data_IF_591725374653
#
_entry.id   IF_591725374653
#
_cell.length_a   1.000
_cell.length_b   1.000
_cell.length_c   1.000
_cell.angle_alpha   90.00
_cell.angle_beta   90.00
_cell.angle_gamma   90.00
#
_symmetry.space_group_name_H-M   'P 1'
#
loop_
_entity.id
_entity.type
_entity.pdbx_description
1 polymer ?
#
# COMPACT_ATOMS: atom_id res chain seq x y z
N UNK A 1 -15.44 -12.67 20.28
CA UNK A 1 -15.51 -11.54 20.35
C UNK A 1 -15.58 -11.14 21.95
N UNK A 2 -14.70 -11.38 22.43
CA UNK A 2 -14.62 -10.37 23.93
C UNK A 2 -14.64 -8.60 23.64
N UNK A 3 -15.74 -8.22 23.78
CA UNK A 3 -15.40 -6.67 24.12
C UNK A 3 -14.15 -5.82 24.82
N UNK A 4 -13.36 -5.69 23.99
CA UNK A 4 -12.65 -5.13 24.39
C UNK A 4 -12.32 -3.99 24.42
N UNK A 5 -11.48 -2.75 24.58
CA UNK A 5 -11.45 -1.39 24.68
C UNK A 5 -11.87 -1.12 22.97
N UNK A 6 -12.11 0.05 23.21
CA UNK A 6 -12.49 0.41 21.10
C UNK A 6 -10.65 0.71 20.56
N UNK A 7 -10.33 0.24 19.54
CA UNK A 7 -9.28 0.76 19.00
C UNK A 7 -8.88 1.98 19.01
N UNK A 8 -7.90 2.70 18.97
CA UNK A 8 -7.27 4.07 18.81
C UNK A 8 -7.14 3.62 17.26
N UNK A 9 -7.69 4.83 16.28
CA UNK A 9 -7.68 5.19 14.88
C UNK A 9 -6.81 6.50 14.56
N UNK A 10 -5.67 6.58 14.10
CA UNK A 10 -4.83 7.10 13.56
C UNK A 10 -5.28 7.48 12.42
N UNK A 11 -5.13 8.98 11.80
CA UNK A 11 -5.44 9.11 10.43
C UNK A 11 -4.55 9.91 9.84
N UNK A 12 -4.05 9.68 8.64
CA UNK A 12 -2.40 10.71 8.66
C UNK A 12 -2.88 11.33 7.59
N UNK A 13 -2.56 12.55 7.35
CA UNK A 13 -3.52 13.65 6.27
C UNK A 13 -2.01 14.77 6.14
N UNK A 14 -2.49 15.44 4.62
CA UNK A 14 -1.54 16.38 4.70
C UNK A 14 -2.29 17.89 4.82
N UNK A 15 -1.42 18.81 5.07
CA UNK A 15 -2.07 20.06 5.80
C UNK A 15 -2.15 20.71 3.94
N UNK A 16 -3.21 20.65 3.53
CA UNK A 16 -3.76 20.88 2.13
C UNK A 16 -5.09 21.37 1.95
N UNK A 17 -5.74 22.26 1.51
CA UNK A 17 -6.68 22.83 1.47
C UNK A 17 -7.75 21.73 0.25
N UNK A 18 -6.83 20.86 -0.04
CA UNK A 18 -7.68 19.67 -0.88
C UNK A 18 -8.06 18.33 -0.36
N UNK A 19 -8.96 18.14 -0.89
CA UNK A 19 -9.57 16.70 0.32
C UNK A 19 -8.06 15.43 0.08
N UNK A 20 -7.01 15.55 -0.89
CA UNK A 20 -6.00 15.10 -0.37
C UNK A 20 -4.64 15.70 -1.33
N UNK A 21 -3.58 14.96 -0.91
CA UNK A 21 -2.25 15.76 -2.00
C UNK A 21 -2.37 14.51 -2.20
N UNK A 22 -2.54 14.57 -3.81
CA UNK A 22 -1.77 13.59 -4.96
C UNK A 22 -0.25 13.25 -4.93
N UNK A 23 0.23 14.23 -4.91
CA UNK A 23 1.28 14.67 -5.44
C UNK A 23 2.50 14.02 -4.03
N UNK A 24 2.21 14.40 -2.77
CA UNK A 24 2.97 14.07 -1.66
C UNK A 24 2.10 12.71 -1.44
N UNK A 25 1.06 11.82 -1.37
CA UNK A 25 0.97 10.54 -1.40
C UNK A 25 1.64 9.63 -1.96
N UNK A 26 1.83 10.15 -3.80
CA UNK A 26 2.15 9.46 -4.47
C UNK A 26 3.83 9.29 -4.23
N UNK A 27 4.74 10.04 -3.57
CA UNK A 27 6.28 10.65 -3.44
C UNK A 27 6.28 9.37 -2.19
N UNK A 28 5.18 9.42 -0.78
CA UNK A 28 5.47 8.94 0.83
C UNK A 28 5.01 8.02 0.58
N UNK A 29 4.35 7.61 -0.26
CA UNK A 29 3.57 5.89 -0.08
C UNK A 29 4.02 4.91 -1.27
N UNK A 30 5.45 5.43 -2.34
CA UNK A 30 6.48 4.29 -3.31
C UNK A 30 7.12 4.63 -2.34
N UNK A 31 7.75 3.14 -3.06
CA UNK A 31 9.60 2.93 -2.75
C UNK A 31 10.71 3.50 -2.96
N UNK A 32 11.52 4.02 -2.42
CA UNK A 32 12.80 3.69 -3.72
C UNK A 32 13.28 2.81 -4.16
N UNK A 33 13.64 2.46 -5.66
CA UNK A 33 13.82 1.18 -6.40
C UNK A 33 15.54 1.36 -6.46
N UNK A 34 15.87 2.18 -6.80
CA UNK A 34 17.69 2.65 -7.16
C UNK A 34 17.97 3.85 -6.30
N UNK A 35 18.56 3.36 -5.29
CA UNK A 35 19.15 4.34 -4.37
C UNK A 35 20.54 4.80 -5.10
N UNK A 36 20.60 6.07 -5.32
CA UNK A 36 19.64 7.18 -4.65
C UNK A 36 18.52 7.58 -5.77
N UNK A 37 17.89 7.39 -6.22
CA UNK A 37 17.01 7.66 -7.45
C UNK A 37 15.70 7.41 -7.19
N UNK A 38 15.12 9.10 -7.16
CA UNK A 38 13.83 9.04 -7.09
C UNK A 38 13.01 8.77 -8.32
N UNK A 39 12.28 7.78 -8.38
CA UNK A 39 11.92 6.97 -9.64
C UNK A 39 9.94 7.64 -9.49
N UNK A 40 9.96 7.96 -10.84
CA UNK A 40 8.19 8.34 -11.05
C UNK A 40 7.31 6.78 -10.47
N UNK A 41 6.70 7.56 -9.91
CA UNK A 41 5.09 6.98 -8.91
C UNK A 41 4.32 6.65 -10.03
N UNK A 42 3.84 7.82 -10.93
CA UNK A 42 2.88 7.43 -11.98
C UNK A 42 3.66 8.07 -13.56
N UNK A 43 4.38 7.62 -13.91
CA UNK A 43 5.42 7.87 -15.45
C UNK A 43 3.76 8.87 -16.14
N UNK A 44 3.07 8.15 -16.24
CA UNK A 44 1.70 8.94 -17.05
C UNK A 44 1.18 10.30 -16.46
N UNK A 45 1.37 10.12 -15.52
CA UNK A 45 1.15 12.03 -14.66
C UNK A 45 2.42 12.56 -14.05
N UNK A 46 3.67 11.83 -14.32
CA UNK A 46 4.69 12.94 -14.00
C UNK A 46 4.91 12.84 -12.69
N UNK A 47 4.15 12.47 -11.63
CA UNK A 47 4.78 12.45 -10.29
C UNK A 47 5.53 11.58 -9.29
N UNK A 48 6.58 12.23 -8.80
CA UNK A 48 7.72 11.91 -8.39
C UNK A 48 7.27 10.20 -6.65
N UNK A 49 8.17 10.08 -6.86
CA UNK A 49 7.93 8.80 -5.85
C UNK A 49 9.12 8.24 -5.20
N UNK A 50 9.31 7.28 -4.49
CA UNK A 50 10.83 7.21 -3.77
C UNK A 50 10.51 7.34 -2.10
N UNK A 51 9.90 8.43 -1.60
CA UNK A 51 9.90 8.76 0.11
C UNK A 51 9.28 7.22 0.81
N UNK A 52 8.87 6.37 0.37
CA UNK A 52 8.17 5.46 1.85
C UNK A 52 9.25 5.41 2.56
N UNK A 53 10.31 5.43 2.68
CA UNK A 53 10.83 4.64 3.56
C UNK A 53 11.42 6.06 4.80
N UNK A 54 11.44 7.09 4.60
CA UNK A 54 11.44 8.84 4.79
C UNK A 54 9.73 8.54 5.51
N UNK A 55 8.68 8.26 4.97
CA UNK A 55 7.69 8.54 5.50
C UNK A 55 7.78 7.35 6.81
N UNK A 56 8.13 5.94 6.77
CA UNK A 56 7.68 5.13 7.77
C UNK A 56 8.95 5.66 8.84
N UNK A 57 9.59 6.78 8.50
CA UNK A 57 10.03 6.99 9.92
C UNK A 57 10.33 7.74 10.31
N UNK A 58 9.20 8.62 9.69
CA UNK A 58 7.87 9.81 10.12
C UNK A 58 7.12 8.91 11.00
N UNK A 59 6.52 8.41 10.58
CA UNK A 59 5.82 7.12 11.40
C UNK A 59 6.14 6.85 12.76
N UNK A 60 7.28 6.06 12.64
CA UNK A 60 7.83 5.59 13.61
C UNK A 60 8.68 6.19 14.40
N UNK A 61 9.12 7.25 14.39
CA UNK A 61 10.06 8.45 15.44
C UNK A 61 9.79 9.83 15.61
N UNK A 62 8.33 9.76 14.81
CA UNK A 62 7.83 11.18 15.88
C UNK A 62 6.12 11.22 15.69
N UNK A 63 5.61 10.42 14.89
CA UNK A 63 3.76 10.26 15.23
C UNK A 63 3.44 9.13 16.10
N UNK A 64 4.50 8.07 15.86
CA UNK A 64 4.04 6.79 17.10
C UNK A 64 4.27 7.39 18.25
N UNK A 65 5.43 8.61 18.81
CA UNK A 65 5.39 8.62 20.22
C UNK A 65 4.67 9.90 20.13
N UNK A 66 4.09 10.96 19.74
CA UNK A 66 3.18 11.98 19.79
C UNK A 66 1.55 10.81 20.09
N UNK A 67 1.58 9.80 19.33
CA UNK A 67 0.33 9.57 19.95
C UNK A 67 0.17 8.33 21.10
N UNK A 68 1.20 8.10 21.26
CA UNK A 68 1.81 7.24 23.04
C UNK A 68 1.92 8.08 23.97
N UNK A 69 1.86 9.24 23.94
CA UNK A 69 1.69 10.39 25.04
C UNK A 69 0.28 10.89 24.90
N UNK A 70 -0.22 10.93 23.98
CA UNK A 70 -1.97 11.09 24.45
C UNK A 70 -3.01 9.99 24.55
N UNK A 71 -2.36 8.89 24.36
CA UNK A 71 -3.53 7.67 24.43
C UNK A 71 -2.37 6.32 24.63
N UNK A 72 -3.06 5.39 25.78
CA UNK A 72 -2.72 4.33 25.62
C UNK A 72 -2.71 3.55 25.20
N UNK A 73 -1.87 3.50 24.52
CA UNK A 73 -1.63 1.93 23.16
C UNK A 73 -0.67 0.64 23.72
N UNK A 74 -1.65 -0.16 23.27
CA UNK A 74 -0.26 -1.16 23.17
C UNK A 74 0.98 -1.49 21.71
N UNK A 75 1.93 -1.31 22.33
CA UNK A 75 2.93 -1.36 21.23
C UNK A 75 2.94 -2.76 20.71
N UNK A 76 2.35 -3.90 20.93
CA UNK A 76 2.49 -5.24 20.57
C UNK A 76 1.14 -5.37 19.69
N UNK A 77 0.26 -4.41 19.84
CA UNK A 77 -1.13 -4.46 18.79
C UNK A 77 -1.59 -3.66 17.55
N UNK A 78 0.03 -3.06 17.12
CA UNK A 78 -0.40 -1.84 16.28
C UNK A 78 -0.95 -2.64 14.88
N UNK A 79 -1.28 -2.04 14.07
CA UNK A 79 -1.74 -2.27 12.54
C UNK A 79 -1.75 -0.87 11.56
N UNK A 80 -1.31 -1.73 10.38
CA UNK A 80 -0.87 -0.60 9.46
C UNK A 80 -2.32 -0.95 8.12
N UNK A 81 -3.13 0.21 7.71
CA UNK A 81 -4.13 0.09 6.69
C UNK A 81 -4.03 0.76 5.92
N UNK A 82 -4.20 0.45 4.49
CA UNK A 82 -4.15 1.67 3.02
C UNK A 82 -4.56 0.99 2.66
N UNK A 83 -5.47 1.93 1.17
CA UNK A 83 -6.29 1.67 0.16
C UNK A 83 -5.37 2.55 -0.85
N UNK A 84 -4.80 1.80 -2.22
CA UNK A 84 -4.20 1.98 -3.27
C UNK A 84 -3.04 2.09 -2.89
N UNK A 85 -2.15 3.70 -3.35
CA UNK A 85 -0.94 3.32 -2.74
C UNK A 85 -1.06 3.10 -1.13
N UNK A 86 -1.70 3.76 -0.31
CA UNK A 86 -1.56 3.00 0.88
C UNK A 86 -1.27 1.47 1.28
N UNK A 87 -2.22 0.90 0.55
CA UNK A 87 -1.83 -0.64 0.34
C UNK A 87 -0.52 -1.20 0.10
N UNK A 88 -0.35 -0.15 -1.17
CA UNK A 88 1.03 -0.84 -1.87
C UNK A 88 2.09 -0.21 -0.83
N UNK A 89 1.87 0.86 -0.07
CA UNK A 89 2.94 1.34 1.23
C UNK A 89 2.89 0.02 2.22
N UNK A 90 2.13 -0.55 2.75
CA UNK A 90 1.41 -1.47 3.92
C UNK A 90 2.05 -2.84 3.31
N UNK A 91 2.12 -3.21 2.18
CA UNK A 91 2.56 -4.27 1.91
C UNK A 91 4.32 -4.17 2.19
N UNK A 92 4.65 -2.94 1.15
CA UNK A 92 6.10 -2.76 1.19
C UNK A 92 6.79 -2.47 2.68
N UNK A 93 6.00 -1.63 3.51
CA UNK A 93 6.68 -2.34 5.11
C UNK A 93 6.43 -3.91 4.94
N UNK A 94 5.63 -4.68 5.23
CA UNK A 94 5.50 -6.10 5.47
C UNK A 94 7.42 -6.47 4.83
N UNK A 95 6.92 -6.31 3.60
CA UNK A 95 8.14 -6.78 3.29
C UNK A 95 9.59 -6.24 3.92
N UNK A 96 9.88 -4.30 3.59
CA UNK A 96 11.29 -4.35 4.30
C UNK A 96 11.15 -4.08 5.80
N UNK A 97 9.93 -4.16 6.65
CA UNK A 97 10.17 -3.33 8.05
C UNK A 97 8.73 -4.37 8.68
N UNK A 98 8.81 -5.54 8.65
CA UNK A 98 7.71 -6.66 9.08
C UNK A 98 7.67 -6.65 10.53
N UNK A 99 8.55 -5.95 11.56
CA UNK A 99 8.50 -5.88 12.50
C UNK A 99 8.03 -4.70 13.35
N UNK A 100 7.26 -3.31 12.33
CA UNK A 100 6.92 -2.25 12.57
C UNK A 100 5.17 -2.71 13.02
N UNK A 101 4.76 -3.89 12.39
CA UNK A 101 3.09 -3.58 12.69
C UNK A 101 2.63 -5.33 13.05
N UNK A 102 1.55 -5.61 13.91
CA UNK A 102 1.54 -7.00 14.06
C UNK A 102 0.69 -7.18 12.85
N UNK A 103 -0.40 -6.37 12.58
CA UNK A 103 -1.44 -6.22 11.25
C UNK A 103 -1.22 -5.57 10.14
N UNK A 104 -1.38 -6.17 9.33
CA UNK A 104 -1.68 -5.18 8.35
C UNK A 104 -2.93 -5.68 6.95
N UNK A 105 -3.56 -4.65 6.97
CA UNK A 105 -5.00 -4.64 5.92
C UNK A 105 -4.62 -3.65 5.08
N UNK A 106 -4.91 -4.55 3.22
CA UNK A 106 -4.88 -3.59 2.10
C UNK A 106 -6.09 -4.13 1.64
N UNK A 107 -6.86 -2.62 1.14
CA UNK A 107 -7.58 -2.33 0.17
C UNK A 107 -7.09 -1.89 -1.15
N UNK A 108 -7.84 -3.00 -2.04
CA UNK A 108 -7.04 -2.47 -3.77
C UNK A 108 -5.48 -1.96 -3.60
N UNK A 109 -4.43 -2.59 -3.09
CA UNK A 109 -3.60 -1.82 -3.54
C UNK A 109 -3.12 -1.64 -4.78
N UNK A 110 -2.20 -1.04 -4.95
CA UNK A 110 -1.76 -0.44 -6.43
C UNK A 110 -0.75 -1.47 -6.88
N UNK A 111 -0.92 -2.77 -7.13
CA UNK A 111 -0.42 -4.11 -7.99
C UNK A 111 0.58 -3.72 -9.10
N UNK A 112 -0.24 -2.82 -9.60
CA UNK A 112 0.29 -1.90 -11.30
C UNK A 112 1.59 -1.14 -10.83
N UNK A 113 2.06 -0.72 -9.57
CA UNK A 113 3.04 0.36 -9.65
C UNK A 113 4.16 -0.11 -10.12
N UNK A 114 4.81 0.68 -10.79
CA UNK A 114 6.11 0.46 -11.39
C UNK A 114 5.79 -1.22 -11.97
N UNK A 115 5.27 -1.53 -13.13
CA UNK A 115 4.69 -2.31 -14.12
C UNK A 115 4.24 -4.12 -12.51
N UNK A 116 3.87 -3.99 -11.96
CA UNK A 116 3.92 -5.01 -10.82
C UNK A 116 5.06 -4.91 -10.20
N UNK A 117 6.26 -4.57 -9.76
CA UNK A 117 7.19 -4.21 -8.46
C UNK A 117 6.81 -5.46 -7.24
N UNK A 118 6.14 -5.41 -6.87
CA UNK A 118 5.42 -6.28 -5.39
C UNK A 118 4.91 -7.68 -5.71
N UNK A 119 4.58 -7.71 -6.94
CA UNK A 119 3.87 -8.82 -7.57
C UNK A 119 5.30 -9.95 -7.61
N UNK A 120 6.10 -9.37 -8.37
CA UNK A 120 7.52 -9.80 -9.24
C UNK A 120 8.28 -10.48 -8.23
N UNK A 121 8.32 -9.02 -7.12
CA UNK A 121 9.06 -9.31 -5.99
C UNK A 121 8.55 -10.23 -5.18
N UNK A 122 6.76 -10.77 -4.89
CA UNK A 122 6.44 -11.94 -4.21
C UNK A 122 6.86 -13.39 -4.92
N UNK A 123 6.69 -13.48 -6.17
CA UNK A 123 6.85 -14.76 -7.12
C UNK A 123 8.26 -14.66 -7.26
N UNK A 124 8.85 -14.42 -6.65
CA UNK A 124 10.59 -14.27 -7.36
C UNK A 124 11.52 -14.52 -6.23
N UNK A 125 11.22 -13.50 -4.71
CA UNK A 125 11.58 -13.82 -3.52
C UNK A 125 11.47 -15.21 -2.87
N UNK A 126 12.48 -15.69 -2.43
CA UNK A 126 12.51 -16.81 -1.31
C UNK A 126 11.59 -16.27 -0.05
N UNK A 127 10.44 -17.06 0.20
CA UNK A 127 9.53 -16.95 1.44
C UNK A 127 10.83 -16.51 2.69
N UNK A 128 10.16 -15.10 3.51
CA UNK A 128 10.94 -14.73 4.56
C UNK A 128 10.13 -14.92 5.29
N UNK A 129 10.76 -15.37 7.11
CA UNK A 129 10.00 -15.33 8.09
C UNK A 129 9.66 -13.96 8.34
N UNK A 130 8.43 -13.98 8.49
CA UNK A 130 8.00 -12.47 9.30
C UNK A 130 8.99 -12.46 10.99
N UNK A 131 9.30 -11.12 11.27
CA UNK A 131 10.10 -11.41 12.51
C UNK A 131 9.23 -11.54 13.64
N UNK A 132 7.81 -11.24 13.70
CA UNK A 132 6.76 -11.28 14.83
C UNK A 132 5.39 -12.81 14.18
N UNK A 133 4.79 -12.81 14.52
CA UNK A 133 3.52 -13.10 14.84
C UNK A 133 3.08 -12.44 13.74
N UNK A 134 2.41 -12.23 12.45
CA UNK A 134 2.06 -11.37 12.16
C UNK A 134 0.49 -11.61 10.96
N UNK A 135 -0.52 -10.54 10.73
CA UNK A 135 -1.62 -11.02 10.16
C UNK A 135 -1.67 -9.95 8.84
N UNK A 136 -2.11 -10.62 7.74
CA UNK A 136 -2.49 -9.63 6.19
C UNK A 136 -3.60 -10.14 5.99
N UNK A 137 -4.78 -8.61 6.02
CA UNK A 137 -6.13 -8.76 4.91
C UNK A 137 -5.66 -8.53 4.18
N UNK A 138 -6.13 -9.35 2.91
CA UNK A 138 -6.16 -8.92 1.31
C UNK A 138 -7.85 -8.18 0.85
N UNK A 139 -8.18 -7.19 0.61
CA UNK A 139 -9.43 -6.76 0.22
C UNK A 139 -9.51 -6.43 -1.11
N UNK A 140 -9.90 -7.10 -2.10
CA UNK A 140 -9.97 -6.60 -3.65
C UNK A 140 -11.56 -6.26 -3.55
N UNK A 141 -12.32 -4.97 -4.21
CA UNK A 141 -13.24 -4.53 -4.21
C UNK A 141 -13.95 -4.79 -5.23
N UNK A 142 -13.22 -5.50 -6.64
CA UNK A 142 -14.46 -6.54 -7.85
C UNK A 142 -13.18 -7.44 -8.22
N UNK A 143 -13.97 -8.26 -8.30
CA UNK A 143 -13.44 -9.64 -9.71
C UNK A 143 -12.64 -9.49 -10.80
N UNK A 144 -12.02 -9.78 -11.11
CA UNK A 144 -11.85 -9.73 -12.73
C UNK A 144 -12.62 -9.43 -14.05
N UNK A 145 -13.51 -10.53 -13.63
CA UNK A 145 -14.97 -10.32 -13.86
C UNK A 145 -16.10 -9.11 -13.97
N UNK A 146 -15.66 -8.91 -12.90
CA UNK A 146 -16.83 -7.59 -12.47
C UNK A 146 -15.93 -6.52 -13.70
N UNK A 147 -14.71 -6.13 -13.43
CA UNK A 147 -13.77 -5.04 -13.85
C UNK A 147 -13.84 -5.41 -15.01
N UNK A 148 -14.22 -6.59 -16.03
CA UNK A 148 -14.38 -6.77 -17.43
C UNK A 148 -15.85 -6.57 -17.76
N UNK A 149 -16.46 -6.80 -17.14
CA UNK A 149 -18.14 -6.52 -17.20
C UNK A 149 -18.29 -4.84 -17.11
N UNK A 150 -17.97 -4.04 -16.13
CA UNK A 150 -18.17 -2.58 -16.13
C UNK A 150 -17.45 -2.14 -17.29
N UNK A 151 -16.62 -2.61 -18.19
CA UNK A 151 -16.37 -1.72 -19.49
C UNK A 151 -15.65 -0.39 -18.95
N UNK A 152 -14.47 0.80 -19.72
CA UNK A 152 -14.16 1.62 -19.80
C UNK A 152 -14.95 2.36 -18.72
N UNK A 153 -14.42 2.86 -17.61
CA UNK A 153 -14.97 4.27 -16.80
C UNK A 153 -15.13 5.48 -17.45
N UNK A 154 -16.45 6.10 -18.01
CA UNK A 154 -15.78 7.70 -18.24
C UNK A 154 -14.54 8.58 -17.83
N UNK A 155 -14.15 9.11 -18.74
CA UNK A 155 -12.99 10.13 -18.36
C UNK A 155 -13.69 11.26 -16.99
N UNK A 156 -13.08 11.57 -16.20
CA UNK A 156 -13.57 12.72 -15.79
C UNK A 156 -13.25 13.87 -16.18
N UNK A 157 -14.17 15.13 -15.87
CA UNK A 157 -13.92 16.33 -16.48
C UNK A 157 -12.56 16.88 -16.49
N UNK A 158 -11.86 17.49 -16.90
CA UNK A 158 -10.82 18.00 -17.27
C UNK A 158 -9.26 17.17 -17.03
N UNK A 159 -9.58 15.58 -17.45
CA UNK A 159 -8.42 14.53 -17.19
C UNK A 159 -8.21 14.61 -19.40
N UNK A 160 -7.03 15.26 -19.41
CA UNK A 160 -6.12 14.89 -20.90
C UNK A 160 -6.44 13.80 -21.43
N UNK A 161 -7.13 12.88 -22.47
CA UNK A 161 -7.66 11.73 -23.06
C UNK A 161 -6.17 10.90 -23.03
N UNK A 162 -5.18 11.46 -23.47
CA UNK A 162 -3.75 10.74 -23.77
C UNK A 162 -3.27 9.94 -22.02
N UNK A 163 -3.12 11.08 -21.50
CA UNK A 163 -2.60 10.84 -19.89
C UNK A 163 -3.73 10.32 -19.64
N UNK A 164 -4.49 9.94 -19.54
CA UNK A 164 -5.60 9.06 -19.13
C UNK A 164 -5.81 7.47 -20.12
N UNK A 165 -5.61 7.44 -21.19
CA UNK A 165 -4.91 6.18 -21.84
C UNK A 165 -3.58 5.43 -21.20
N UNK A 166 -2.84 6.44 -21.12
CA UNK A 166 -1.19 6.12 -20.49
C UNK A 166 -1.53 5.22 -19.07
N UNK A 167 -2.34 5.97 -18.46
CA UNK A 167 -2.23 5.73 -17.01
C UNK A 167 -3.46 4.26 -16.84
N UNK A 168 -4.36 4.23 -18.11
CA UNK A 168 -5.16 2.73 -18.24
C UNK A 168 -3.88 1.35 -18.48
N UNK A 169 -2.83 2.22 -19.52
CA UNK A 169 -1.97 1.23 -19.83
C UNK A 169 -1.03 0.63 -18.57
N UNK A 170 -0.37 1.53 -17.96
CA UNK A 170 0.07 1.36 -16.95
C UNK A 170 -0.46 0.07 -15.96
N UNK A 171 -2.19 0.59 -15.63
CA UNK A 171 -2.37 -0.58 -14.66
C UNK A 171 -3.20 -1.96 -15.24
N UNK A 172 -2.51 -2.09 -16.96
CA UNK A 172 -2.99 -3.49 -17.12
C UNK A 172 -1.59 -4.09 -17.48
N UNK A 173 -0.32 -3.54 -16.70
CA UNK A 173 0.80 -4.13 -17.03
C UNK A 173 0.72 -5.48 -16.08
N UNK A 174 -0.39 -5.42 -14.79
CA UNK A 174 -0.48 -6.86 -14.36
C UNK A 174 -1.59 -7.60 -14.13
N UNK A 175 -1.66 -8.85 -14.47
CA UNK A 175 -2.87 -9.65 -14.28
C UNK A 175 -4.08 -8.99 -13.48
N UNK A 176 -5.43 -8.76 -13.52
CA UNK A 176 -6.30 -8.35 -12.87
C UNK A 176 -6.50 -9.16 -11.40
N UNK A 177 -6.25 -10.20 -10.97
CA UNK A 177 -5.81 -11.02 -9.64
C UNK A 177 -4.82 -10.81 -9.32
N UNK A 178 -4.01 -9.91 -9.14
CA UNK A 178 -2.95 -9.61 -9.17
C UNK A 178 -2.46 -9.82 -7.60
N UNK A 179 -3.79 -8.90 -7.04
CA UNK A 179 -3.42 -9.18 -5.33
C UNK A 179 -3.43 -10.63 -4.60
N UNK A 180 -4.32 -11.35 -5.82
CA UNK A 180 -4.86 -12.58 -5.11
C UNK A 180 -3.60 -13.39 -5.00
N UNK A 181 -2.87 -13.71 -6.26
CA UNK A 181 -1.73 -14.32 -6.66
C UNK A 181 -0.73 -13.72 -5.41
N UNK A 182 -0.68 -12.41 -5.16
CA UNK A 182 0.10 -12.10 -3.90
C UNK A 182 0.21 -12.55 -2.75
N UNK A 183 -1.17 -12.38 -2.23
CA UNK A 183 -1.86 -12.93 -1.19
C UNK A 183 -1.25 -14.79 -1.00
N UNK A 184 -2.04 -15.25 -1.73
CA UNK A 184 -1.55 -16.63 -2.15
C UNK A 184 -0.02 -17.32 -2.03
N UNK A 185 0.98 -16.14 -2.08
CA UNK A 185 2.51 -16.18 -2.45
C UNK A 185 2.86 -16.31 -1.08
N UNK A 186 2.46 -14.79 -0.10
CA UNK A 186 2.56 -14.44 0.82
C UNK A 186 1.92 -15.49 2.20
N UNK A 187 0.77 -16.10 1.81
CA UNK A 187 0.55 -17.27 2.63
C UNK A 187 1.61 -18.47 3.28
N UNK A 188 2.41 -17.96 1.97
CA UNK A 188 3.74 -19.32 2.40
C UNK A 188 4.82 -19.15 3.25
N UNK A 189 4.67 -17.17 3.79
CA UNK A 189 6.10 -17.11 4.61
C UNK A 189 5.23 -17.36 5.50
N UNK A 190 6.83 -18.16 6.79
CA UNK A 190 6.53 -18.69 8.01
C UNK A 190 6.01 -17.32 9.34
N UNK A 191 5.09 -17.21 10.20
CA UNK A 191 4.44 -16.40 10.69
C UNK A 191 3.90 -15.89 10.13
N UNK A 192 3.27 -15.66 8.93
CA UNK A 192 2.39 -14.82 8.38
C UNK A 192 0.95 -15.26 7.71
N UNK A 193 0.00 -15.29 8.76
CA UNK A 193 -1.06 -15.23 8.53
C UNK A 193 -1.87 -14.25 7.66
N UNK A 194 -2.68 -15.36 6.62
CA UNK A 194 -3.54 -14.18 5.32
C UNK A 194 -4.41 -14.74 4.85
N UNK A 195 -5.21 -13.65 5.30
CA UNK A 195 -6.45 -13.76 4.94
C UNK A 195 -7.46 -12.84 3.53
#
# INVERSE_FOLDING_TARGET
>A
HRRGDPPVIVAIGYDTPLGFDVSARAFDYTPSLDAPAVTLAEEARGRLGGGAELFLDLLTERIRPQVQALAAVDPSRQGLWGHSFGGLLALHTLYTRSALFSRYAVADPSMWWHRGYLLHRALGDTPVAVQRATHLLVMAGSSAAEVAAAGPRPLRPGIDPEVAARARAERRCVPPDAAQQMAQQLATWPGLAVE
#
